data_IF_233902304073
#
_entry.id   IF_233902304073
#
_cell.length_a   1.000
_cell.length_b   1.000
_cell.length_c   1.000
_cell.angle_alpha   90.00
_cell.angle_beta   90.00
_cell.angle_gamma   90.00
#
_symmetry.space_group_name_H-M   'P 1'
#
loop_
_entity.id
_entity.type
_entity.pdbx_description
1 polymer ?
#
# COMPACT_ATOMS: atom_id res chain seq x y z
N UNK A 1 32.04 -71.70 -29.41
CA UNK A 1 31.58 -71.84 -31.35
C UNK A 1 30.44 -71.10 -31.35
N UNK A 2 30.20 -69.62 -31.44
CA UNK A 2 29.24 -69.23 -31.76
C UNK A 2 28.60 -69.44 -33.21
N UNK A 3 27.33 -69.54 -33.27
CA UNK A 3 26.49 -68.72 -34.17
C UNK A 3 24.96 -68.32 -33.68
N UNK A 4 24.69 -66.89 -33.61
CA UNK A 4 24.24 -66.33 -34.34
C UNK A 4 22.18 -66.35 -34.29
N UNK A 5 21.99 -64.99 -34.07
CA UNK A 5 20.45 -64.84 -34.78
C UNK A 5 19.04 -65.28 -33.98
N UNK A 6 18.15 -64.80 -33.95
CA UNK A 6 17.57 -63.13 -34.37
C UNK A 6 16.19 -63.06 -33.55
N UNK A 7 16.28 -61.94 -32.72
CA UNK A 7 15.43 -60.51 -33.47
C UNK A 7 14.49 -60.05 -32.62
N UNK A 8 14.53 -58.82 -32.18
CA UNK A 8 13.56 -57.77 -31.46
C UNK A 8 12.20 -58.55 -31.19
N UNK A 9 12.21 -58.12 -29.58
CA UNK A 9 10.71 -58.37 -29.01
C UNK A 9 10.67 -56.44 -29.31
N UNK A 10 9.53 -56.50 -29.66
CA UNK A 10 8.49 -54.81 -30.06
C UNK A 10 8.76 -54.10 -28.43
N UNK A 11 9.23 -53.07 -28.01
CA UNK A 11 9.20 -51.88 -27.44
C UNK A 11 7.86 -51.56 -27.47
N UNK A 12 7.01 -51.92 -26.54
CA UNK A 12 5.89 -50.70 -25.97
C UNK A 12 6.02 -49.46 -25.49
N UNK A 13 6.24 -48.70 -26.26
CA UNK A 13 6.46 -47.48 -25.64
C UNK A 13 5.28 -47.61 -24.61
N UNK A 14 5.23 -47.09 -23.46
CA UNK A 14 4.26 -46.79 -22.70
C UNK A 14 4.76 -45.22 -22.33
N UNK A 15 3.31 -44.24 -23.26
CA UNK A 15 3.53 -42.73 -23.08
C UNK A 15 2.75 -42.66 -21.62
N UNK A 16 3.87 -42.32 -20.82
CA UNK A 16 3.44 -41.57 -19.65
C UNK A 16 2.42 -40.08 -19.80
N UNK A 17 1.43 -40.17 -20.00
CA UNK A 17 0.41 -38.87 -20.21
C UNK A 17 0.84 -38.34 -18.45
N UNK A 18 1.93 -37.00 -18.49
CA UNK A 18 1.81 -36.13 -17.49
C UNK A 18 0.41 -35.28 -17.86
N UNK A 19 0.00 -35.53 -16.91
CA UNK A 19 -1.78 -34.54 -16.59
C UNK A 19 -0.80 -33.22 -15.80
N UNK A 20 -0.58 -32.17 -16.53
CA UNK A 20 -0.50 -31.55 -16.03
C UNK A 20 -1.69 -30.16 -15.02
N UNK A 21 -1.91 -30.84 -14.20
CA UNK A 21 -2.97 -30.14 -12.84
C UNK A 21 -3.04 -28.91 -13.22
N UNK A 22 -3.81 -28.10 -13.59
CA UNK A 22 -3.81 -26.70 -13.58
C UNK A 22 -3.74 -26.27 -11.77
N UNK A 23 -2.50 -25.34 -11.63
CA UNK A 23 -1.99 -24.66 -10.79
C UNK A 23 -2.82 -23.49 -10.36
N UNK A 24 -4.34 -23.85 -9.03
CA UNK A 24 -4.79 -23.27 -9.08
C UNK A 24 -4.51 -21.70 -8.94
N UNK A 25 -5.01 -20.79 -9.43
CA UNK A 25 -4.25 -19.75 -8.77
C UNK A 25 -4.80 -19.38 -7.52
N UNK A 26 -3.44 -19.42 -7.12
CA UNK A 26 -4.05 -18.61 -5.20
C UNK A 26 -4.55 -17.35 -5.73
N UNK A 27 -5.94 -17.34 -5.39
CA UNK A 27 -6.88 -16.34 -5.12
C UNK A 27 -5.98 -15.35 -4.20
N UNK A 28 -5.32 -14.12 -4.64
CA UNK A 28 -5.16 -12.59 -3.67
C UNK A 28 -6.51 -12.83 -2.58
N UNK A 29 -6.87 -13.09 -1.58
CA UNK A 29 -7.88 -12.53 -0.60
C UNK A 29 -8.26 -11.45 -0.46
N UNK A 30 -8.91 -10.24 -1.03
CA UNK A 30 -8.66 -8.48 -0.49
C UNK A 30 -9.73 -8.91 0.48
N UNK A 31 -8.94 -9.13 1.70
CA UNK A 31 -9.76 -8.77 3.25
C UNK A 31 -10.18 -7.32 2.93
N UNK A 32 -11.59 -7.41 2.78
CA UNK A 32 -12.47 -6.20 2.87
C UNK A 32 -13.42 -6.20 4.50
N UNK A 33 -13.30 -7.46 4.90
CA UNK A 33 -14.41 -7.41 5.90
C UNK A 33 -13.60 -7.47 7.17
N UNK A 34 -13.44 -6.05 7.50
CA UNK A 34 -13.68 -5.14 9.53
C UNK A 34 -12.92 -4.21 8.82
N UNK A 35 -12.31 -3.53 8.18
CA UNK A 35 -11.17 -2.31 8.03
C UNK A 35 -12.05 -1.35 8.21
N UNK A 36 -12.53 -0.48 9.28
CA UNK A 36 -13.14 0.30 9.47
C UNK A 36 -12.70 2.01 10.13
N UNK A 37 -11.02 1.88 9.75
CA UNK A 37 -10.12 2.74 9.99
C UNK A 37 -10.84 4.17 10.37
N UNK A 38 -10.26 4.74 11.54
CA UNK A 38 -10.26 6.52 11.38
C UNK A 38 -9.11 6.61 11.36
N UNK A 39 -9.05 8.37 10.30
CA UNK A 39 -7.26 8.96 10.21
C UNK A 39 -7.89 10.69 10.95
N UNK A 40 -7.00 11.12 11.44
CA UNK A 40 -7.01 12.36 11.90
C UNK A 40 -5.86 12.76 11.36
N UNK A 41 -5.93 14.04 10.58
CA UNK A 41 -4.86 14.98 10.73
C UNK A 41 -5.09 16.05 10.86
N UNK A 42 -3.65 16.95 12.34
CA UNK A 42 -3.89 18.08 12.89
C UNK A 42 -2.67 19.20 12.19
N UNK A 43 -2.41 20.46 11.45
CA UNK A 43 -1.52 21.03 11.08
C UNK A 43 -0.76 21.98 12.75
N UNK A 44 0.00 22.42 12.12
CA UNK A 44 0.67 23.21 13.05
C UNK A 44 -0.47 24.26 13.80
N UNK A 45 -0.92 24.88 13.30
CA UNK A 45 -2.12 26.17 13.73
C UNK A 45 -3.38 25.15 14.81
N UNK A 46 -3.27 23.93 14.73
CA UNK A 46 -4.13 23.40 15.75
C UNK A 46 -3.62 22.69 17.34
N UNK A 47 -2.28 22.73 16.98
CA UNK A 47 -1.00 22.22 18.24
C UNK A 47 -0.55 23.39 19.09
N UNK A 48 -0.35 22.83 20.45
CA UNK A 48 0.34 24.08 21.03
C UNK A 48 2.00 24.72 20.65
N UNK A 49 2.74 23.58 20.13
CA UNK A 49 3.93 23.67 19.81
C UNK A 49 4.20 23.97 17.84
N UNK A 50 2.88 24.25 17.29
CA UNK A 50 3.26 24.11 16.43
C UNK A 50 3.64 23.33 15.48
N UNK A 51 3.52 22.12 15.60
CA UNK A 51 4.08 20.76 14.81
C UNK A 51 2.64 20.07 14.46
N UNK A 52 2.75 19.38 13.03
CA UNK A 52 1.67 18.74 12.66
C UNK A 52 1.60 17.25 13.51
N UNK A 53 0.42 16.39 13.55
CA UNK A 53 0.00 15.37 14.19
C UNK A 53 -0.41 14.54 13.37
N UNK A 54 -0.23 13.35 13.21
CA UNK A 54 -1.10 12.32 12.28
C UNK A 54 -1.70 11.28 13.51
N UNK A 55 -3.13 10.77 13.50
CA UNK A 55 -4.04 9.75 14.44
C UNK A 55 -4.51 9.33 13.52
N UNK A 56 -4.05 7.48 13.97
CA UNK A 56 -4.92 6.41 13.28
C UNK A 56 -5.59 6.04 14.29
N UNK A 57 -6.80 5.09 13.94
CA UNK A 57 -7.30 3.98 14.45
C UNK A 57 -7.13 2.89 13.58
N UNK A 58 -6.96 1.64 13.78
CA UNK A 58 -6.40 0.60 12.70
C UNK A 58 -7.45 -0.17 13.19
N UNK A 59 -8.31 -0.45 12.25
CA UNK A 59 -9.87 -1.18 12.36
C UNK A 59 -9.09 -2.29 11.77
N UNK A 60 -8.56 -4.01 12.22
CA UNK A 60 -8.56 -5.00 11.14
C UNK A 60 -8.60 -6.68 12.09
N UNK A 61 -8.48 -7.62 10.89
CA UNK A 61 -8.49 -9.13 11.96
C UNK A 61 -7.23 -9.03 11.86
N UNK A 62 -6.12 -8.54 11.42
CA UNK A 62 -5.14 -8.45 11.51
C UNK A 62 -4.50 -8.47 13.26
N UNK A 63 -4.52 -9.57 14.13
CA UNK A 63 -3.97 -9.15 15.33
C UNK A 63 -2.72 -9.15 15.45
N UNK A 64 -1.41 -9.68 14.95
CA UNK A 64 0.07 -9.38 15.12
C UNK A 64 0.16 -8.02 14.33
N UNK A 65 0.77 -7.01 14.77
CA UNK A 65 1.16 -6.05 14.36
C UNK A 65 2.72 -5.62 14.71
N UNK A 66 3.78 -5.16 13.65
CA UNK A 66 4.89 -5.01 14.27
C UNK A 66 5.48 -3.69 13.63
N UNK A 67 6.25 -2.86 14.51
CA UNK A 67 6.80 -1.61 13.97
C UNK A 67 8.30 -1.97 13.20
N UNK A 68 8.80 -1.69 12.32
CA UNK A 68 9.25 -2.29 11.59
C UNK A 68 10.88 -1.37 11.18
N UNK A 69 11.77 -1.09 11.19
CA UNK A 69 12.60 0.10 10.48
C UNK A 69 13.04 -0.99 9.46
N UNK A 70 12.96 -0.31 8.37
CA UNK A 70 13.17 -0.80 6.93
C UNK A 70 14.72 0.23 6.45
N UNK A 71 15.67 -0.42 5.08
CA UNK A 71 16.57 0.38 4.65
C UNK A 71 16.81 0.04 3.43
N UNK A 72 15.48 -0.21 2.82
CA UNK A 72 14.99 -1.04 1.63
C UNK A 72 14.99 0.36 0.47
N UNK A 73 14.77 1.66 0.81
CA UNK A 73 14.58 2.46 0.12
C UNK A 73 15.33 3.43 -0.04
N UNK A 74 14.75 4.86 -1.14
CA UNK A 74 16.09 6.10 -0.84
C UNK A 74 15.93 7.05 0.61
N UNK A 75 14.91 6.87 1.41
CA UNK A 75 14.60 6.60 2.41
C UNK A 75 15.06 5.94 3.69
N UNK A 76 15.53 5.95 4.83
CA UNK A 76 15.22 4.99 6.03
C UNK A 76 14.15 5.00 6.70
N UNK A 77 13.30 4.36 6.76
CA UNK A 77 11.90 4.49 7.68
C UNK A 77 11.13 3.65 8.44
N UNK A 78 10.81 4.03 9.64
CA UNK A 78 9.74 3.23 10.38
C UNK A 78 8.27 2.79 9.68
N UNK A 79 7.79 1.47 9.59
CA UNK A 79 6.66 0.96 8.70
C UNK A 79 5.92 0.13 10.32
N UNK A 80 4.58 0.42 10.62
CA UNK A 80 3.88 -0.14 11.07
C UNK A 80 2.95 -1.21 9.85
N UNK A 81 3.30 -2.55 10.44
CA UNK A 81 3.03 -4.02 9.32
C UNK A 81 2.48 -4.61 10.18
N UNK A 82 1.72 -5.57 9.38
CA UNK A 82 1.20 -6.92 9.83
C UNK A 82 2.46 -8.13 10.10
N UNK A 83 2.24 -8.73 11.59
CA UNK A 83 3.16 -9.46 11.66
C UNK A 83 3.73 -10.47 10.54
N UNK A 84 4.88 -10.44 9.95
CA UNK A 84 5.68 -11.37 8.89
C UNK A 84 5.21 -10.77 7.38
N UNK A 85 4.46 -9.00 7.28
CA UNK A 85 4.22 -9.01 6.26
C UNK A 85 4.94 -7.97 5.95
N UNK A 86 6.07 -7.94 5.01
CA UNK A 86 6.95 -6.54 5.04
C UNK A 86 6.70 -5.85 3.50
N UNK A 87 5.77 -5.98 2.82
CA UNK A 87 5.61 -5.44 1.53
C UNK A 87 4.63 -4.21 1.28
N UNK A 88 3.82 -4.33 2.71
CA UNK A 88 2.83 -3.25 2.71
C UNK A 88 3.39 -2.80 4.46
N UNK A 89 2.98 -1.29 4.08
CA UNK A 89 2.81 -0.65 5.38
C UNK A 89 1.29 -0.17 5.75
N UNK A 90 0.72 -0.10 6.77
CA UNK A 90 -0.07 0.27 7.17
C UNK A 90 -0.36 1.75 7.95
N UNK A 91 0.93 2.43 8.85
CA UNK A 91 1.03 3.96 8.79
C UNK A 91 2.75 3.95 8.36
N UNK A 92 3.18 5.14 9.18
CA UNK A 92 4.96 5.38 9.53
C UNK A 92 5.29 6.30 9.05
N UNK A 93 6.72 6.45 9.17
CA UNK A 93 7.41 7.92 8.97
C UNK A 93 8.73 7.79 8.28
N UNK A 94 9.12 8.82 8.01
CA UNK A 94 10.47 8.26 6.96
C UNK A 94 12.10 9.28 8.35
N UNK A 95 12.88 8.85 7.48
CA UNK A 95 13.97 9.97 8.23
C UNK A 95 14.34 11.37 7.54
N UNK A 96 13.23 11.87 6.58
CA UNK A 96 13.17 13.31 6.27
C UNK A 96 11.84 13.84 7.12
N UNK A 97 11.19 13.42 8.03
CA UNK A 97 9.77 13.70 8.51
C UNK A 97 8.96 13.35 7.79
N UNK A 98 8.89 12.68 6.48
CA UNK A 98 7.24 12.33 5.72
C UNK A 98 6.54 11.48 6.87
N UNK A 99 5.31 11.75 7.21
CA UNK A 99 4.65 10.78 7.84
C UNK A 99 2.98 10.32 7.47
N UNK A 100 2.97 9.04 7.28
CA UNK A 100 1.48 8.66 6.65
C UNK A 100 0.92 7.46 6.65
N UNK A 101 -0.36 7.44 6.77
CA UNK A 101 -1.62 6.87 7.05
C UNK A 101 -2.66 6.60 6.61
N UNK A 102 -3.72 5.35 6.82
CA UNK A 102 -4.87 5.55 5.65
C UNK A 102 -5.97 5.06 6.28
N UNK A 103 -7.19 5.44 5.81
CA UNK A 103 -8.47 4.73 5.85
C UNK A 103 -8.14 3.55 4.86
N UNK A 104 -9.49 3.03 4.85
CA UNK A 104 -9.78 2.47 3.50
C UNK A 104 -11.37 2.98 2.83
N UNK A 105 -11.38 2.96 1.78
CA UNK A 105 -12.49 3.32 1.11
C UNK A 105 -12.58 2.86 0.34
N UNK A 106 -14.19 1.99 0.60
CA UNK A 106 -14.70 1.25 -0.04
C UNK A 106 -16.01 1.53 -1.41
N UNK A 107 -16.43 2.86 -1.09
CA UNK A 107 -17.01 3.91 -1.87
C UNK A 107 -17.03 3.71 -3.41
N UNK A 108 -15.20 3.95 -4.10
CA UNK A 108 -15.06 3.72 -5.21
C UNK A 108 -15.47 2.65 -5.64
N UNK A 109 -15.86 2.56 -6.52
CA UNK A 109 -15.82 1.90 -8.09
C UNK A 109 -14.95 0.96 -7.74
N UNK A 110 -15.44 -0.86 -7.81
CA UNK A 110 -14.42 -1.88 -8.19
C UNK A 110 -14.46 -1.71 -9.80
N UNK A 111 -13.34 -1.53 -10.11
CA UNK A 111 -13.40 -1.31 -11.55
C UNK A 111 -12.09 -0.38 -12.27
N UNK A 112 -11.46 0.66 -11.73
CA UNK A 112 -10.38 1.30 -12.35
C UNK A 112 -9.41 0.35 -12.52
N UNK A 113 -9.37 -0.88 -13.02
CA UNK A 113 -7.41 -1.54 -12.78
C UNK A 113 -6.64 -1.16 -13.87
N UNK A 114 -6.29 -0.31 -13.31
CA UNK A 114 -4.90 -0.08 -13.20
C UNK A 114 -3.82 -1.14 -12.53
N UNK A 115 -3.25 -1.42 -13.52
CA UNK A 115 -2.06 -1.94 -13.32
C UNK A 115 -1.05 -1.04 -11.67
N UNK A 116 -0.96 -1.67 -10.47
CA UNK A 116 0.00 -0.59 -9.74
C UNK A 116 -0.15 -1.02 -8.01
N UNK A 117 0.26 -0.24 -7.20
CA UNK A 117 -0.12 -0.79 -6.15
C UNK A 117 -1.33 -0.25 -5.05
N UNK A 118 -1.85 -0.97 -4.29
CA UNK A 118 -2.61 -0.81 -3.70
C UNK A 118 -2.74 -0.08 -2.42
N UNK A 119 -3.69 0.30 -1.23
CA UNK A 119 -3.15 0.71 -0.32
C UNK A 119 -1.70 0.46 0.68
N UNK A 120 -1.82 -0.33 1.09
CA UNK A 120 -0.31 -0.55 1.75
C UNK A 120 1.03 -0.49 0.98
N UNK A 121 1.10 -0.97 -0.25
CA UNK A 121 2.12 -0.83 -1.72
C UNK A 121 2.17 0.66 -1.31
N UNK A 122 0.97 1.85 -1.93
CA UNK A 122 1.68 3.16 -2.30
C UNK A 122 2.02 3.40 -0.72
N UNK A 123 1.55 3.25 0.25
CA UNK A 123 2.37 3.85 1.68
C UNK A 123 3.92 3.22 1.54
N UNK A 124 4.57 2.34 1.55
CA UNK A 124 5.44 1.89 1.31
C UNK A 124 6.17 2.24 0.81
N UNK A 125 6.00 2.92 -0.49
CA UNK A 125 6.72 3.19 -1.62
C UNK A 125 6.76 5.18 -1.20
N UNK A 126 5.79 5.33 -0.77
CA UNK A 126 5.61 6.80 0.24
C UNK A 126 6.87 6.80 1.23
N UNK A 127 7.13 5.85 1.94
CA UNK A 127 7.39 6.15 2.92
C UNK A 127 8.88 6.20 2.57
N UNK A 128 9.27 5.55 1.20
CA UNK A 128 10.51 4.90 0.62
C UNK A 128 11.33 6.07 0.22
N UNK A 129 10.60 7.00 -0.33
CA UNK A 129 10.84 7.74 -1.68
C UNK A 129 10.47 9.25 -1.54
N UNK A 130 9.19 9.64 -0.51
CA UNK A 130 8.70 11.06 -0.12
C UNK A 130 9.09 11.50 1.14
N UNK A 131 10.14 13.25 0.95
CA UNK A 131 10.26 13.76 1.75
C UNK A 131 9.37 14.83 2.01
N UNK A 132 8.20 14.78 1.38
CA UNK A 132 7.03 16.43 1.52
C UNK A 132 6.14 15.83 1.07
N UNK A 133 4.95 16.49 1.61
CA UNK A 133 3.23 16.20 1.34
C UNK A 133 3.26 16.62 -0.33
N UNK A 134 4.13 17.47 -0.92
CA UNK A 134 3.81 17.86 -2.35
C UNK A 134 4.97 16.41 -3.17
N UNK A 135 5.90 15.39 -2.14
CA UNK A 135 6.29 14.40 -3.08
C UNK A 135 5.24 13.71 -3.01
N UNK A 136 4.26 13.25 -2.22
CA UNK A 136 2.98 12.47 -2.05
C UNK A 136 2.50 12.78 -3.23
N UNK A 137 1.76 14.11 -3.15
CA UNK A 137 0.68 14.53 -4.20
C UNK A 137 1.44 14.24 -5.75
N UNK A 138 2.77 14.30 -6.15
CA UNK A 138 3.58 14.20 -7.26
C UNK A 138 3.14 12.74 -7.32
N UNK A 139 3.41 11.90 -6.44
CA UNK A 139 3.38 10.43 -6.69
C UNK A 139 1.73 10.15 -6.89
N UNK A 140 1.32 10.65 -6.60
CA UNK A 140 -0.31 10.42 -6.79
C UNK A 140 -0.61 10.75 -8.37
N UNK A 141 -0.35 11.85 -8.53
CA UNK A 141 -0.11 12.21 -9.78
C UNK A 141 0.65 11.58 -10.91
N UNK A 142 1.57 10.80 -10.68
CA UNK A 142 2.38 10.18 -11.53
C UNK A 142 1.25 8.56 -11.91
N UNK A 143 0.91 8.08 -10.60
CA UNK A 143 0.19 6.99 -10.45
C UNK A 143 -1.29 7.00 -11.29
N UNK A 144 -1.89 8.51 -10.89
CA UNK A 144 -2.91 8.40 -11.94
C UNK A 144 -2.65 8.19 -13.38
N UNK A 145 -1.69 8.18 -13.91
CA UNK A 145 -1.12 8.11 -15.50
C UNK A 145 -0.94 6.62 -15.44
N UNK A 146 -0.08 6.05 -14.70
CA UNK A 146 0.45 4.61 -14.30
C UNK A 146 -0.55 3.67 -14.57
N UNK A 147 -1.76 3.95 -12.94
CA UNK A 147 -2.18 3.45 -12.92
C UNK A 147 -2.36 2.51 -11.68
N UNK A 148 -3.30 2.54 -10.57
CA UNK A 148 -3.25 2.10 -9.77
C UNK A 148 -4.23 0.87 -9.05
N UNK A 149 -4.27 0.29 -7.74
CA UNK A 149 -5.39 -0.24 -7.17
C UNK A 149 -6.01 0.71 -6.15
N UNK A 150 -5.70 1.37 -5.86
CA UNK A 150 -5.78 2.18 -4.16
C UNK A 150 -6.74 3.05 -4.14
N UNK A 151 -7.25 3.02 -2.61
CA UNK A 151 -8.59 3.17 -2.21
C UNK A 151 -8.64 3.51 -1.21
N UNK A 152 -8.67 5.20 -0.84
CA UNK A 152 -8.12 5.18 0.28
C UNK A 152 -8.05 6.72 0.74
N UNK A 153 -8.68 7.20 1.94
CA UNK A 153 -7.90 8.19 2.33
C UNK A 153 -6.93 8.13 3.14
N UNK A 154 -5.72 8.91 2.25
CA UNK A 154 -4.60 8.93 3.10
C UNK A 154 -3.96 10.50 4.11
N UNK A 155 -3.80 10.00 5.31
CA UNK A 155 -2.98 11.48 5.88
C UNK A 155 -1.99 11.28 5.94
N UNK A 156 -1.10 12.52 5.89
CA UNK A 156 0.22 12.96 5.29
C UNK A 156 0.80 14.51 6.14
N UNK A 157 1.59 13.94 6.74
CA UNK A 157 2.35 15.46 7.26
C UNK A 157 3.45 15.72 6.83
N UNK A 158 4.46 16.49 7.16
CA UNK A 158 6.09 17.03 6.50
C UNK A 158 6.51 17.91 7.64
N UNK A 159 7.62 17.46 7.47
CA UNK A 159 8.53 18.17 8.17
C UNK A 159 8.92 19.88 8.00
N UNK A 160 7.91 20.30 7.03
CA UNK A 160 8.46 21.60 6.59
C UNK A 160 6.79 22.01 7.44
N UNK A 161 6.24 21.20 7.89
CA UNK A 161 4.74 21.52 8.88
C UNK A 161 3.32 21.84 7.73
N UNK A 162 3.37 20.98 6.68
CA UNK A 162 2.23 20.77 5.93
C UNK A 162 1.80 19.61 6.23
N UNK A 163 0.37 19.71 6.09
CA UNK A 163 -0.38 18.53 6.25
C UNK A 163 -1.58 18.63 6.02
N UNK A 164 -2.23 17.50 5.26
CA UNK A 164 -3.39 17.00 4.37
C UNK A 164 -4.06 15.83 4.56
N UNK A 165 -5.03 15.60 4.22
CA UNK A 165 -5.66 14.65 3.69
C UNK A 165 -5.64 14.41 2.33
N UNK A 166 -5.39 13.23 1.74
CA UNK A 166 -5.88 12.74 0.48
C UNK A 166 -6.74 11.80 0.26
N UNK A 167 -8.01 11.99 -0.45
CA UNK A 167 -8.94 11.48 -0.66
C UNK A 167 -8.47 10.60 -2.01
N UNK A 168 -8.54 9.27 -2.28
CA UNK A 168 -7.62 8.88 -2.94
C UNK A 168 -8.74 7.70 -4.08
N UNK A 169 -8.74 7.47 -5.25
CA UNK A 169 -9.16 6.36 -5.96
C UNK A 169 -8.08 5.88 -6.90
N UNK A 170 -8.48 5.00 -7.91
CA UNK A 170 -7.68 4.48 -8.93
C UNK A 170 -7.07 4.99 -9.56
N UNK A 171 -7.80 6.19 -9.89
CA UNK A 171 -7.77 6.93 -11.69
C UNK A 171 -7.55 8.38 -11.20
N UNK A 172 -7.99 8.96 -9.58
CA UNK A 172 -7.71 10.45 -9.38
C UNK A 172 -7.71 10.52 -8.09
N UNK A 173 -7.65 11.81 -7.72
CA UNK A 173 -7.11 12.18 -6.23
C UNK A 173 -7.80 13.57 -5.71
N UNK A 174 -8.11 13.93 -4.96
CA UNK A 174 -8.59 15.21 -4.28
C UNK A 174 -7.97 15.42 -2.55
N UNK A 175 -7.14 16.53 -2.92
CA UNK A 175 -6.15 17.11 -1.19
C UNK A 175 -7.32 17.70 -0.50
N UNK A 176 -7.02 17.83 0.55
CA UNK A 176 -7.68 18.62 1.59
C UNK A 176 -6.80 19.23 2.77
N UNK A 177 -6.30 20.93 2.61
CA UNK A 177 -5.10 21.24 3.10
C UNK A 177 -5.87 21.45 4.52
N UNK A 178 -4.78 20.89 5.66
CA UNK A 178 -5.36 21.11 6.93
C UNK A 178 -5.26 22.77 7.37
N UNK A 179 -4.35 23.22 6.66
CA UNK A 179 -4.10 24.52 6.75
C UNK A 179 -5.28 26.00 6.15
N UNK A 180 -5.90 25.29 4.94
CA UNK A 180 -6.73 25.87 4.81
C UNK A 180 -8.06 26.49 5.37
N UNK A 181 -7.95 28.00 5.78
CA UNK A 181 -9.42 28.06 6.96
C UNK A 181 -10.87 27.89 6.04
N UNK A 182 -11.30 27.80 5.05
CA UNK A 182 -12.26 26.73 4.09
C UNK A 182 -12.51 25.62 4.73
N UNK A 183 -11.66 24.52 4.42
CA UNK A 183 -11.61 23.08 4.28
C UNK A 183 -11.42 23.01 5.87
N UNK A 184 -10.52 23.54 6.78
CA UNK A 184 -10.44 23.28 8.48
C UNK A 184 -10.16 24.58 8.88
N UNK A 185 -11.38 24.73 9.26
CA UNK A 185 -11.42 26.22 10.26
C UNK A 185 -10.74 25.99 11.67
N UNK A 186 -10.59 24.85 11.95
CA UNK A 186 -9.65 24.65 13.31
C UNK A 186 -8.44 24.20 13.34
N UNK A 187 -7.97 24.03 11.73
CA UNK A 187 -6.85 23.32 11.85
C UNK A 187 -6.50 21.67 11.57
N UNK A 188 -7.42 21.25 11.79
CA UNK A 188 -7.66 19.17 11.45
C UNK A 188 -9.00 18.98 11.00
N UNK A 189 -8.47 17.70 10.08
CA UNK A 189 -9.64 16.92 9.25
C UNK A 189 -9.78 15.73 9.94
N UNK A 190 -10.77 15.24 9.72
CA UNK A 190 -10.81 13.59 10.68
C UNK A 190 -11.41 12.84 9.06
#
# INVERSE_FOLDING_TARGET
MEPFLSGDRARRLVAWAVVALPTAAIAQVDEDSGEECTVGVACGKATPDGRPLLWKTRDTSSRHNEVVRFTDGKYEYLALVTAGQNRSAWAGSNEKGFCIMNSVSTDFRRGGAGNGPGNGRMMKIALQSCATVADFEALLKKTDESGRRTRANFGVIDATGAAAVFETSPDSYTRFDADDPEIAPKGFIV
#
